data_IF_090451072416
#
_entry.id   IF_090451072416
#
_cell.length_a   1.000
_cell.length_b   1.000
_cell.length_c   1.000
_cell.angle_alpha   90.00
_cell.angle_beta   90.00
_cell.angle_gamma   90.00
#
_symmetry.space_group_name_H-M   'P 1'
#
loop_
_entity.id
_entity.type
_entity.pdbx_description
1 polymer ?
#
# COMPACT_ATOMS: atom_id res chain seq x y z
N UNK A 1 0.99 -36.89 -87.83
CA UNK A 1 0.38 -35.59 -88.05
C UNK A 1 -0.14 -35.60 -86.46
N UNK A 2 0.78 -34.52 -85.50
CA UNK A 2 0.72 -34.51 -84.52
C UNK A 2 -0.60 -33.31 -84.27
N UNK A 3 -1.38 -33.67 -83.32
CA UNK A 3 -2.15 -32.80 -82.61
C UNK A 3 -2.17 -32.91 -81.06
N UNK A 4 -1.93 -31.81 -80.78
CA UNK A 4 -1.37 -31.51 -79.64
C UNK A 4 -2.22 -30.24 -78.66
N UNK A 5 -2.78 -31.11 -78.00
CA UNK A 5 -4.27 -30.54 -77.53
C UNK A 5 -4.12 -29.78 -75.74
N UNK A 6 -3.75 -28.43 -75.91
CA UNK A 6 -3.54 -27.61 -75.02
C UNK A 6 -3.64 -27.77 -73.33
N UNK A 7 -3.32 -28.33 -72.12
CA UNK A 7 -3.37 -28.29 -70.83
C UNK A 7 -4.34 -26.92 -70.38
N UNK A 8 -5.89 -27.02 -70.23
CA UNK A 8 -5.93 -25.69 -69.81
C UNK A 8 -5.44 -25.10 -68.31
N UNK A 9 -4.42 -25.03 -67.80
CA UNK A 9 -4.48 -24.51 -66.54
C UNK A 9 -4.93 -23.29 -66.10
N UNK A 10 -6.22 -23.62 -65.76
CA UNK A 10 -7.24 -22.32 -64.75
C UNK A 10 -6.40 -22.26 -63.78
N UNK A 11 -5.65 -21.21 -63.91
CA UNK A 11 -5.51 -20.67 -62.27
C UNK A 11 -6.68 -19.82 -61.69
N UNK A 12 -7.35 -20.60 -60.42
CA UNK A 12 -8.46 -19.93 -59.94
C UNK A 12 -8.07 -18.78 -59.40
N UNK A 13 -8.56 -18.02 -60.37
CA UNK A 13 -8.74 -16.10 -60.12
C UNK A 13 -9.15 -15.48 -58.70
N UNK A 14 -8.17 -15.21 -57.94
CA UNK A 14 -8.64 -13.78 -57.13
C UNK A 14 -9.74 -13.44 -56.66
N UNK A 15 -10.70 -14.41 -56.27
CA UNK A 15 -11.72 -13.72 -54.88
C UNK A 15 -11.09 -14.00 -53.38
N UNK A 16 -9.89 -15.33 -53.74
CA UNK A 16 -9.73 -15.59 -52.12
C UNK A 16 -8.75 -14.61 -51.90
N UNK A 17 -8.24 -13.74 -52.14
CA UNK A 17 -7.63 -12.30 -52.08
C UNK A 17 -8.65 -11.29 -51.07
N UNK A 18 -9.45 -11.50 -51.69
CA UNK A 18 -10.65 -10.33 -51.25
C UNK A 18 -11.56 -10.53 -49.62
N UNK A 19 -11.17 -12.15 -49.69
CA UNK A 19 -11.98 -12.55 -48.79
C UNK A 19 -11.14 -12.73 -47.42
N UNK A 20 -9.61 -12.64 -48.09
CA UNK A 20 -8.55 -12.54 -47.03
C UNK A 20 -8.44 -11.46 -46.49
N UNK A 21 -8.57 -10.23 -47.31
CA UNK A 21 -8.38 -8.57 -46.81
C UNK A 21 -9.59 -8.31 -45.93
N UNK A 22 -10.29 -8.80 -45.95
CA UNK A 22 -11.95 -8.59 -45.31
C UNK A 22 -11.40 -9.52 -43.86
N UNK A 23 -10.97 -10.77 -43.37
CA UNK A 23 -10.98 -11.45 -42.74
C UNK A 23 -9.63 -10.45 -41.69
N UNK A 24 -8.66 -10.20 -42.36
CA UNK A 24 -7.40 -9.21 -41.76
C UNK A 24 -8.25 -7.89 -41.45
N UNK A 25 -9.20 -7.10 -41.87
CA UNK A 25 -9.81 -6.39 -41.29
C UNK A 25 -10.48 -6.49 -40.27
N UNK A 26 -11.11 -7.40 -40.49
CA UNK A 26 -11.80 -8.30 -39.40
C UNK A 26 -11.16 -8.36 -37.97
N UNK A 27 -10.14 -8.82 -38.11
CA UNK A 27 -9.40 -9.37 -37.68
C UNK A 27 -8.55 -8.15 -36.66
N UNK A 28 -8.11 -7.28 -37.80
CA UNK A 28 -7.74 -5.92 -36.83
C UNK A 28 -8.35 -4.96 -36.29
N UNK A 29 -9.73 -5.01 -36.19
CA UNK A 29 -11.11 -4.64 -35.70
C UNK A 29 -11.11 -4.99 -34.19
N UNK A 30 -10.82 -6.46 -34.32
CA UNK A 30 -11.17 -7.43 -33.34
C UNK A 30 -9.96 -7.55 -32.56
N UNK A 31 -8.52 -7.00 -32.72
CA UNK A 31 -7.37 -6.84 -31.88
C UNK A 31 -7.93 -5.28 -31.53
N UNK A 32 -8.27 -4.55 -32.22
CA UNK A 32 -8.10 -3.21 -31.33
C UNK A 32 -9.47 -2.97 -30.38
N UNK A 33 -10.98 -3.76 -30.63
CA UNK A 33 -11.31 -3.96 -29.45
C UNK A 33 -11.19 -4.82 -28.44
N UNK A 34 -10.11 -5.62 -28.32
CA UNK A 34 -9.56 -6.56 -27.29
C UNK A 34 -8.44 -6.15 -26.58
N UNK A 35 -7.58 -5.10 -26.87
CA UNK A 35 -6.25 -4.83 -26.25
C UNK A 35 -6.31 -4.02 -25.21
N UNK A 36 -7.89 -2.64 -25.50
CA UNK A 36 -7.98 -1.66 -24.41
C UNK A 36 -8.68 -2.35 -22.75
N UNK A 37 -9.59 -3.12 -23.56
CA UNK A 37 -9.93 -4.36 -22.45
C UNK A 37 -9.00 -4.85 -21.55
N UNK A 38 -7.74 -5.08 -22.04
CA UNK A 38 -6.70 -6.01 -21.30
C UNK A 38 -5.80 -5.34 -20.36
N UNK A 39 -5.58 -3.93 -21.18
CA UNK A 39 -4.92 -2.81 -20.12
C UNK A 39 -5.55 -2.27 -19.36
N UNK A 40 -6.85 -2.12 -19.20
CA UNK A 40 -7.95 -1.69 -18.73
C UNK A 40 -7.59 -2.55 -17.14
N UNK A 41 -8.35 -3.67 -17.45
CA UNK A 41 -8.36 -4.75 -16.49
C UNK A 41 -7.02 -4.98 -15.43
N UNK A 42 -5.65 -4.66 -15.93
CA UNK A 42 -4.41 -4.66 -15.07
C UNK A 42 -4.48 -3.63 -14.31
N UNK A 43 -4.70 -2.21 -15.03
CA UNK A 43 -4.70 -1.11 -14.26
C UNK A 43 -5.57 -1.05 -13.18
N UNK A 44 -6.71 -1.89 -13.29
CA UNK A 44 -8.09 -1.76 -12.16
C UNK A 44 -7.16 -2.90 -10.97
N UNK A 45 -6.72 -3.60 -11.70
CA UNK A 45 -7.02 -4.92 -10.46
C UNK A 45 -5.20 -4.40 -9.54
N UNK A 46 -4.42 -3.45 -10.32
CA UNK A 46 -3.06 -3.00 -9.55
C UNK A 46 -3.80 -1.91 -8.33
N UNK A 47 -4.59 -0.77 -8.80
CA UNK A 47 -5.67 -0.10 -7.92
C UNK A 47 -6.33 -0.47 -6.95
N UNK A 48 -6.59 -1.52 -7.43
CA UNK A 48 -7.54 -2.73 -5.89
C UNK A 48 -6.54 -2.98 -5.38
N UNK A 49 -5.19 -3.75 -5.95
CA UNK A 49 -4.28 -4.08 -4.72
C UNK A 49 -3.73 -2.96 -3.99
N UNK A 50 -3.47 -1.50 -4.38
CA UNK A 50 -2.78 -0.40 -4.01
C UNK A 50 -3.91 -0.04 -2.99
N UNK A 51 -4.76 0.22 -3.30
CA UNK A 51 -5.96 0.42 -2.66
C UNK A 51 -6.38 -0.23 -1.15
N UNK A 52 -6.31 -1.53 -1.56
CA UNK A 52 -6.24 -2.97 -0.27
C UNK A 52 -5.20 -2.35 0.63
N UNK A 53 -4.22 -2.61 0.38
CA UNK A 53 -2.68 -2.32 0.76
C UNK A 53 -3.14 -0.66 1.68
N UNK A 54 -3.08 0.36 1.42
CA UNK A 54 -3.41 0.94 1.87
C UNK A 54 -4.66 1.02 2.76
N UNK A 55 -5.48 0.55 2.41
CA UNK A 55 -6.85 0.25 3.65
C UNK A 55 -5.96 -0.43 4.74
N UNK A 56 -5.23 -1.68 4.46
CA UNK A 56 -4.69 -2.45 5.75
C UNK A 56 -3.91 -2.05 6.57
N UNK A 57 -2.88 -0.69 5.81
CA UNK A 57 -1.85 0.37 6.76
C UNK A 57 -2.35 0.91 7.53
N UNK A 58 -3.62 1.55 6.90
CA UNK A 58 -4.75 2.28 7.67
C UNK A 58 -5.25 1.98 8.63
N UNK A 59 -6.23 0.64 8.57
CA UNK A 59 -6.44 -0.06 9.97
C UNK A 59 -5.42 -0.22 11.21
N UNK A 60 -4.41 -0.91 11.10
CA UNK A 60 -3.15 -0.95 11.53
C UNK A 60 -2.83 0.67 12.68
N UNK A 61 -2.57 1.44 11.39
CA UNK A 61 -2.19 2.62 12.01
C UNK A 61 -3.36 3.08 12.88
N UNK A 62 -4.52 2.72 12.57
CA UNK A 62 -6.13 3.07 13.52
C UNK A 62 -6.06 2.77 14.80
N UNK A 63 -5.88 1.16 14.95
CA UNK A 63 -5.56 0.33 16.25
C UNK A 63 -4.86 0.88 16.97
N UNK A 64 -3.72 1.26 16.82
CA UNK A 64 -2.16 2.06 17.73
C UNK A 64 -2.88 3.77 17.99
N UNK A 65 -3.58 4.56 17.00
CA UNK A 65 -4.10 5.56 17.29
C UNK A 65 -5.12 5.31 18.50
N UNK A 66 -6.13 4.48 18.21
CA UNK A 66 -7.53 4.64 18.91
C UNK A 66 -6.43 3.76 20.81
N UNK A 67 -6.04 3.34 20.67
CA UNK A 67 -5.27 2.56 22.21
C UNK A 67 -4.89 3.87 22.74
N UNK A 68 -4.23 4.65 21.87
CA UNK A 68 -3.44 6.07 22.69
C UNK A 68 -4.83 6.77 22.82
N UNK A 69 -5.94 6.99 22.60
CA UNK A 69 -7.29 7.60 22.80
C UNK A 69 -7.44 7.32 23.93
N UNK A 70 -7.52 5.80 23.53
CA UNK A 70 -8.46 5.28 25.10
C UNK A 70 -7.84 5.32 26.19
N UNK A 71 -6.32 4.90 26.11
CA UNK A 71 -5.30 4.61 27.60
C UNK A 71 -5.12 6.58 28.17
N UNK A 72 -5.59 7.57 27.24
CA UNK A 72 -5.69 9.06 27.43
C UNK A 72 -7.06 9.22 28.23
N UNK A 73 -8.13 8.46 28.26
CA UNK A 73 -9.43 8.53 28.43
C UNK A 73 -9.42 7.25 30.32
N UNK A 74 -8.70 6.82 30.22
CA UNK A 74 -8.02 5.90 31.14
C UNK A 74 -9.08 4.55 30.81
N UNK A 75 -9.56 4.30 29.55
CA UNK A 75 -9.96 2.75 28.97
C UNK A 75 -8.46 2.13 28.96
N UNK A 76 -8.09 2.13 29.80
CA UNK A 76 -6.90 1.22 29.69
C UNK A 76 -7.15 -0.69 29.18
N UNK A 77 -8.13 -1.17 29.48
CA UNK A 77 -8.02 -2.42 29.02
C UNK A 77 -8.32 -2.43 27.52
N UNK A 78 -9.09 -1.62 26.83
CA UNK A 78 -9.47 -1.72 25.76
C UNK A 78 -8.54 -1.07 24.54
N UNK A 79 -7.77 -0.16 25.63
CA UNK A 79 -6.67 0.44 24.73
C UNK A 79 -5.59 -0.77 24.94
N UNK A 80 -5.33 -1.54 25.77
CA UNK A 80 -4.82 -2.91 25.43
C UNK A 80 -4.89 -4.04 25.01
N UNK A 81 -6.44 -4.13 24.45
CA UNK A 81 -6.82 -5.25 23.10
C UNK A 81 -6.43 -4.41 22.26
N UNK A 82 -6.73 -3.35 21.83
CA UNK A 82 -6.16 -2.16 20.76
C UNK A 82 -4.62 -2.50 20.04
N UNK A 83 -4.00 -2.13 21.44
CA UNK A 83 -2.89 -2.21 21.08
C UNK A 83 -2.13 -3.62 21.11
N UNK A 84 -2.50 -4.70 21.64
CA UNK A 84 -2.12 -6.16 21.13
C UNK A 84 -3.09 -7.08 20.07
N UNK A 85 -4.26 -6.02 19.48
CA UNK A 85 -4.41 -6.27 18.02
C UNK A 85 -3.20 -5.57 17.17
N UNK A 86 -3.05 -4.04 17.62
CA UNK A 86 -2.11 -4.07 16.77
C UNK A 86 -0.78 -4.64 16.21
N UNK A 87 0.15 -4.86 16.99
CA UNK A 87 1.51 -5.21 17.29
C UNK A 87 0.71 -7.02 16.45
N UNK A 88 0.16 -8.04 16.79
CA UNK A 88 -0.39 -8.77 16.42
C UNK A 88 -0.32 -9.02 14.95
N UNK A 89 -1.38 -7.79 14.47
CA UNK A 89 -1.33 -7.42 12.94
C UNK A 89 -0.08 -6.85 12.34
N UNK A 90 0.48 -5.95 12.91
CA UNK A 90 1.98 -5.43 12.44
C UNK A 90 2.63 -6.74 12.39
N UNK A 91 3.26 -7.93 13.47
CA UNK A 91 3.97 -8.52 13.11
C UNK A 91 3.88 -9.77 12.32
N UNK A 92 2.43 -10.02 11.45
CA UNK A 92 1.59 -10.60 11.05
C UNK A 92 1.86 -10.17 9.40
N UNK A 93 1.99 -8.93 9.08
CA UNK A 93 2.37 -8.09 8.01
C UNK A 93 3.66 -7.98 7.51
N UNK A 94 4.79 -8.22 8.92
CA UNK A 94 6.39 -8.02 8.65
C UNK A 94 6.36 -9.33 8.54
N UNK A 95 6.10 -10.46 9.05
CA UNK A 95 6.51 -11.76 8.92
C UNK A 95 6.58 -12.61 7.56
N UNK A 96 5.22 -11.55 6.65
CA UNK A 96 5.13 -11.94 5.29
C UNK A 96 6.28 -11.96 4.06
N UNK A 97 7.53 -11.10 4.91
CA UNK A 97 8.03 -10.86 3.71
C UNK A 97 7.91 -10.11 2.71
N UNK A 98 8.26 -10.47 1.26
CA UNK A 98 8.00 -9.99 -0.47
C UNK A 98 6.50 -9.61 -0.12
N UNK A 99 5.48 -10.83 0.70
CA UNK A 99 3.84 -10.26 0.57
C UNK A 99 3.79 -9.15 1.30
N UNK A 100 4.46 -8.32 2.24
CA UNK A 100 4.00 -7.58 3.06
C UNK A 100 3.11 -6.33 2.51
N UNK A 101 3.03 -5.79 3.39
CA UNK A 101 2.21 -4.78 3.06
C UNK A 101 3.13 -3.65 2.96
N UNK A 102 3.84 -4.00 3.72
CA UNK A 102 5.60 -2.93 3.88
C UNK A 102 6.50 -2.99 3.27
N UNK A 103 7.54 -2.12 2.62
CA UNK A 103 8.74 -2.29 2.56
C UNK A 103 10.00 -2.81 3.03
N UNK A 104 10.93 -3.73 2.72
CA UNK A 104 11.87 -4.61 3.08
C UNK A 104 12.61 -3.11 4.48
N UNK A 105 12.95 -2.15 3.91
CA UNK A 105 13.48 -0.88 5.10
C UNK A 105 12.23 -0.48 5.76
N UNK A 106 11.39 -0.65 5.51
CA UNK A 106 9.55 -0.11 6.13
C UNK A 106 10.02 -1.15 7.76
N UNK A 107 10.19 -2.62 7.29
CA UNK A 107 9.77 -3.69 7.89
C UNK A 107 10.89 -3.75 8.69
N UNK A 108 12.09 -3.57 8.73
CA UNK A 108 13.58 -3.37 9.34
C UNK A 108 13.50 -2.54 10.33
N UNK A 109 12.88 -0.90 9.71
CA UNK A 109 13.01 -0.05 10.96
C UNK A 109 12.00 -0.58 11.95
N UNK A 110 10.52 -1.07 11.67
CA UNK A 110 9.47 -1.55 12.66
C UNK A 110 9.72 -2.53 13.58
N UNK A 111 10.93 -2.70 13.09
CA UNK A 111 11.58 -4.38 14.16
C UNK A 111 11.31 -3.24 15.71
N UNK A 112 11.98 -2.40 15.79
CA UNK A 112 11.72 -1.45 16.88
C UNK A 112 10.82 -1.31 18.04
N UNK A 113 9.69 -1.19 16.94
CA UNK A 113 8.46 -1.60 17.95
C UNK A 113 8.16 -2.44 18.95
N UNK A 114 8.68 -3.66 18.09
CA UNK A 114 8.39 -4.86 18.95
C UNK A 114 9.24 -5.22 20.37
N UNK A 115 10.14 -4.26 20.28
CA UNK A 115 11.32 -4.87 21.11
C UNK A 115 10.73 -4.37 22.60
N UNK A 116 9.30 -3.46 22.56
CA UNK A 116 8.83 -3.16 23.61
C UNK A 116 6.90 -3.10 23.75
N UNK A 117 6.99 -4.30 23.00
CA UNK A 117 5.67 -4.72 23.21
C UNK A 117 5.24 -5.10 24.59
N UNK A 118 5.51 -5.92 24.88
CA UNK A 118 5.41 -6.66 26.18
C UNK A 118 5.51 -5.77 27.80
N UNK A 119 6.80 -5.10 27.94
CA UNK A 119 6.44 -3.71 28.57
C UNK A 119 4.96 -2.92 28.20
N UNK A 120 4.93 -2.50 26.87
CA UNK A 120 3.66 -1.63 26.88
C UNK A 120 2.40 -2.23 27.39
N UNK A 121 2.61 -3.10 27.00
CA UNK A 121 0.96 -4.39 27.08
C UNK A 121 1.12 -4.65 28.79
N UNK A 122 2.10 -4.85 29.78
CA UNK A 122 2.26 -5.08 30.68
C UNK A 122 1.69 -3.36 31.43
N UNK A 123 2.35 -2.48 31.34
CA UNK A 123 1.76 -1.08 31.48
C UNK A 123 0.35 -0.99 31.68
N UNK A 124 -0.24 -1.25 30.29
CA UNK A 124 -1.09 -0.92 30.21
C UNK A 124 -2.75 -1.83 30.96
N UNK A 125 -2.33 -2.82 31.02
CA UNK A 125 -2.87 -3.89 32.20
C UNK A 125 -2.45 -3.50 33.72
N UNK A 126 -1.59 -2.61 33.94
CA UNK A 126 -1.16 -2.02 35.69
C UNK A 126 -1.80 -0.81 35.36
N UNK A 127 -2.53 -0.15 33.90
CA UNK A 127 -3.24 1.02 34.37
C UNK A 127 -2.22 2.44 34.71
N UNK A 128 -0.60 2.03 34.41
CA UNK A 128 0.34 3.07 34.24
C UNK A 128 -0.02 4.19 33.34
N UNK A 129 -0.08 5.38 33.47
CA UNK A 129 -0.44 6.31 32.79
C UNK A 129 1.11 6.43 31.86
N UNK A 130 2.26 6.43 31.98
CA UNK A 130 3.17 5.87 31.52
C UNK A 130 3.06 5.24 30.15
N UNK A 131 1.76 4.01 29.77
CA UNK A 131 1.82 3.58 28.73
C UNK A 131 1.51 4.39 27.28
N UNK A 132 0.54 5.27 27.66
CA UNK A 132 0.49 6.36 26.58
C UNK A 132 1.30 7.45 25.92
N UNK A 133 2.46 7.51 26.82
CA UNK A 133 3.65 7.94 26.25
C UNK A 133 4.36 7.24 25.81
N UNK A 134 3.95 5.68 25.67
CA UNK A 134 5.04 4.83 25.56
C UNK A 134 4.17 4.29 23.76
N UNK A 135 3.27 4.16 23.87
CA UNK A 135 1.83 4.24 22.87
C UNK A 135 2.52 5.74 21.57
N UNK A 136 2.29 6.32 21.90
CA UNK A 136 2.93 8.01 21.38
C UNK A 136 4.68 7.40 20.68
N UNK A 137 5.34 7.14 21.42
CA UNK A 137 6.90 6.97 20.94
C UNK A 137 6.57 5.72 19.76
N UNK A 138 5.77 4.80 20.46
CA UNK A 138 6.11 3.86 19.01
C UNK A 138 5.02 4.36 17.87
N UNK A 139 4.11 5.25 17.88
CA UNK A 139 3.44 6.20 17.08
C UNK A 139 4.18 6.80 16.23
N UNK A 140 5.71 7.37 16.64
CA UNK A 140 6.73 8.21 16.09
C UNK A 140 7.17 7.04 14.87
N UNK A 141 7.85 5.96 15.82
CA UNK A 141 8.46 5.04 15.11
C UNK A 141 7.75 4.63 14.01
N UNK A 142 6.46 3.93 14.08
CA UNK A 142 5.64 3.64 13.01
C UNK A 142 5.35 4.84 12.18
N UNK A 143 5.55 5.80 11.96
CA UNK A 143 5.52 6.93 11.26
C UNK A 143 7.04 7.40 10.38
N UNK A 144 7.87 7.59 11.15
CA UNK A 144 8.95 7.65 10.73
C UNK A 144 9.75 5.67 9.77
N UNK A 145 9.47 4.96 9.85
CA UNK A 145 8.98 3.65 9.28
C UNK A 145 8.60 3.84 7.93
N UNK A 146 7.42 4.50 7.91
CA UNK A 146 6.49 4.54 6.94
C UNK A 146 6.98 6.18 5.86
N UNK A 147 8.08 6.40 6.36
CA UNK A 147 8.11 8.03 5.56
C UNK A 147 7.66 8.97 5.59
N UNK A 148 6.52 8.70 6.87
CA UNK A 148 5.89 10.23 7.03
C UNK A 148 5.72 10.97 8.17
N UNK A 149 7.22 11.26 8.59
CA UNK A 149 7.44 11.71 9.97
C UNK A 149 8.83 12.76 9.85
N UNK A 150 9.18 13.88 9.23
CA UNK A 150 9.63 14.83 9.67
C UNK A 150 8.17 15.68 9.93
N UNK A 151 7.52 15.48 11.16
CA UNK A 151 6.80 16.79 11.95
C UNK A 151 8.40 17.58 12.60
N UNK A 152 8.15 18.84 12.03
CA UNK A 152 9.04 19.99 12.95
C UNK A 152 8.85 19.62 14.40
N UNK A 153 9.40 19.26 15.16
CA UNK A 153 9.77 19.47 16.44
C UNK A 153 9.80 20.77 16.71
N UNK A 154 8.70 21.14 17.64
CA UNK A 154 8.65 22.62 17.72
C UNK A 154 10.40 23.51 18.20
N UNK A 155 10.46 24.37 16.92
CA UNK A 155 11.58 25.45 17.67
C UNK A 155 11.24 25.97 19.13
N UNK A 156 11.95 25.84 20.22
CA UNK A 156 11.86 26.55 21.04
C UNK A 156 11.91 28.21 20.85
N UNK A 157 11.09 28.90 20.22
CA UNK A 157 11.21 29.99 19.87
C UNK A 157 11.74 31.22 20.87
N UNK A 158 12.54 30.87 21.77
CA UNK A 158 13.61 32.14 22.69
C UNK A 158 13.42 33.28 21.81
N UNK A 159 12.94 33.87 21.63
CA UNK A 159 12.66 35.27 21.58
C UNK A 159 11.84 36.30 22.15
N UNK A 160 11.27 36.36 23.53
CA UNK A 160 11.00 37.38 24.56
C UNK A 160 11.88 38.79 24.26
N UNK A 161 11.13 39.61 23.29
CA UNK A 161 11.79 40.63 23.29
C UNK A 161 11.94 41.74 24.94
N UNK A 162 13.45 41.28 25.34
CA UNK A 162 14.01 41.82 26.40
C UNK A 162 13.64 43.97 25.75
N UNK A 163 12.35 44.49 26.47
CA UNK A 163 12.00 45.64 26.33
C UNK A 163 13.41 46.13 27.21
N UNK A 164 14.37 47.06 26.90
CA UNK A 164 15.26 47.68 27.84
C UNK A 164 15.01 49.43 28.32
N UNK A 165 14.95 50.33 29.05
CA UNK A 165 14.49 51.45 29.02
C UNK A 165 15.72 52.37 29.06
N UNK A 166 15.83 53.20 27.75
CA UNK A 166 16.46 54.05 27.87
C UNK A 166 16.57 55.32 29.03
N UNK A 167 17.80 55.51 29.14
CA UNK A 167 18.57 56.30 29.81
C UNK A 167 19.48 57.20 29.08
#
# INVERSE_FOLDING_TARGET
>A
MRENNPTITEKPQSNLTRWGIYALILLMVFLLGLLPMWWQKRQVSQELEAAQKQLRKSEIKGLLTTSIVESKRGEYESARQDASEFYTRLRTETDKGDDSLFTKEERDKLKMTFDNRDSTITMLAQRDQASTERLTDIYVIYQQAMGQAQLPSASPSGASPTLQPTQ
#
